data_IF_250801889376
#
_entry.id   IF_250801889376
#
_cell.length_a   1.000
_cell.length_b   1.000
_cell.length_c   1.000
_cell.angle_alpha   90.00
_cell.angle_beta   90.00
_cell.angle_gamma   90.00
#
_symmetry.space_group_name_H-M   'P 1'
#
loop_
_entity.id
_entity.type
_entity.pdbx_description
1 polymer ?
#
# COMPACT_ATOMS: atom_id res chain seq x y z
N UNK A 1 2.43 -9.98 20.90
CA UNK A 1 2.17 -8.77 20.23
C UNK A 1 2.99 -8.67 18.59
N UNK A 2 2.97 -9.47 17.62
CA UNK A 2 3.14 -9.23 16.17
C UNK A 2 2.15 -9.02 15.44
N UNK A 3 1.26 -10.12 15.56
CA UNK A 3 0.46 -10.75 14.21
C UNK A 3 -0.08 -9.33 13.32
N UNK A 4 -0.93 -8.71 14.18
CA UNK A 4 -1.55 -7.43 13.31
C UNK A 4 -0.49 -6.17 12.73
N UNK A 5 0.62 -6.24 13.33
CA UNK A 5 1.48 -5.34 13.31
C UNK A 5 2.12 -6.00 11.73
N UNK A 6 2.18 -7.23 12.12
CA UNK A 6 3.39 -7.57 10.81
C UNK A 6 2.24 -8.10 9.63
N UNK A 7 0.88 -8.13 9.57
CA UNK A 7 -0.32 -8.18 9.18
C UNK A 7 -0.32 -6.79 8.25
N UNK A 8 -0.14 -5.94 9.03
CA UNK A 8 -0.37 -4.54 8.04
C UNK A 8 1.39 -4.16 7.50
N UNK A 9 1.95 -4.21 7.53
CA UNK A 9 3.66 -4.41 7.12
C UNK A 9 3.19 -4.78 5.80
N UNK A 10 2.73 -6.66 5.78
CA UNK A 10 3.18 -7.21 4.76
C UNK A 10 2.08 -6.56 3.59
N UNK A 11 0.97 -6.03 4.18
CA UNK A 11 -0.29 -5.02 3.17
C UNK A 11 0.09 -4.09 2.62
N UNK A 12 1.42 -3.09 3.25
CA UNK A 12 1.83 -2.17 2.74
C UNK A 12 2.47 -2.66 1.81
N UNK A 13 3.29 -3.64 1.79
CA UNK A 13 4.43 -4.09 1.21
C UNK A 13 3.57 -4.79 -0.43
N UNK A 14 2.47 -5.37 0.06
CA UNK A 14 1.54 -6.12 -1.18
C UNK A 14 0.69 -4.81 -1.98
N UNK A 15 0.79 -3.57 -1.39
CA UNK A 15 0.32 -2.63 -2.23
C UNK A 15 1.69 -2.04 -3.21
N UNK A 16 2.89 -1.19 -2.38
CA UNK A 16 3.56 -0.79 -3.29
C UNK A 16 3.92 -1.82 -4.25
N UNK A 17 4.07 -3.12 -4.14
CA UNK A 17 4.36 -4.45 -5.48
C UNK A 17 3.49 -3.95 -6.18
N UNK A 18 2.00 -3.81 -6.15
CA UNK A 18 1.87 -3.66 -7.07
C UNK A 18 1.91 -2.33 -8.18
N UNK A 19 2.96 -1.12 -7.53
CA UNK A 19 3.46 -0.53 -8.43
C UNK A 19 2.82 0.71 -7.91
N UNK A 20 1.94 0.89 -7.39
CA UNK A 20 0.97 2.17 -6.35
C UNK A 20 2.05 2.89 -5.57
N UNK A 21 1.82 4.15 -5.90
CA UNK A 21 3.05 5.65 -4.82
C UNK A 21 2.30 6.85 -5.07
N UNK A 22 2.41 7.16 -3.84
CA UNK A 22 1.61 8.53 -3.34
C UNK A 22 2.91 9.42 -4.35
N UNK A 23 2.43 10.89 -4.12
CA UNK A 23 3.43 11.96 -5.20
C UNK A 23 4.11 11.74 -4.56
N UNK A 24 4.79 11.76 -3.38
CA UNK A 24 6.51 12.06 -2.76
C UNK A 24 7.03 11.03 -3.11
N UNK A 25 6.81 9.70 -3.49
CA UNK A 25 8.06 8.79 -3.54
C UNK A 25 7.38 8.08 -5.35
N UNK A 26 6.68 8.89 -6.11
CA UNK A 26 6.25 8.13 -7.50
C UNK A 26 7.44 7.96 -8.19
N UNK A 27 8.09 7.41 -9.41
CA UNK A 27 8.66 6.80 -10.21
C UNK A 27 8.07 6.29 -11.72
N UNK A 28 8.81 6.83 -12.77
CA UNK A 28 8.37 6.61 -13.90
C UNK A 28 7.89 4.97 -14.03
N UNK A 29 6.95 4.23 -14.55
CA UNK A 29 6.47 2.91 -14.63
C UNK A 29 6.03 2.60 -13.81
N UNK A 30 5.28 3.39 -12.19
CA UNK A 30 4.28 3.67 -11.24
C UNK A 30 3.40 3.98 -11.66
N UNK A 31 1.75 3.77 -11.11
CA UNK A 31 1.09 4.66 -10.89
C UNK A 31 0.65 5.48 -9.46
N UNK A 32 0.45 6.56 -10.10
CA UNK A 32 0.66 7.57 -9.02
C UNK A 32 -1.05 7.98 -8.25
N UNK A 33 -1.12 8.08 -6.57
CA UNK A 33 -2.48 7.88 -6.55
C UNK A 33 -2.38 8.57 -5.42
N UNK A 34 -3.55 9.40 -4.42
CA UNK A 34 -4.14 10.34 -3.63
C UNK A 34 -3.54 9.13 -2.05
N UNK A 35 -3.62 10.00 -1.13
CA UNK A 35 -3.69 9.63 -0.15
C UNK A 35 -5.22 8.66 0.36
N UNK A 36 -6.50 8.92 -0.51
CA UNK A 36 -7.25 8.27 0.42
C UNK A 36 -7.41 6.65 -0.82
N UNK A 37 -6.88 6.59 -1.82
CA UNK A 37 -6.65 5.62 -2.93
C UNK A 37 -5.46 4.48 -1.95
N UNK A 38 -4.46 5.50 -1.63
CA UNK A 38 -3.42 4.39 -0.62
C UNK A 38 -3.89 3.74 0.26
N UNK A 39 -4.91 4.50 1.00
CA UNK A 39 -5.53 4.02 2.71
C UNK A 39 -6.38 2.97 1.78
N UNK A 40 -7.26 3.17 0.95
CA UNK A 40 -8.15 1.87 0.24
C UNK A 40 -7.51 0.89 -0.31
N UNK A 41 -6.43 1.03 -1.02
CA UNK A 41 -5.60 -0.09 -1.55
C UNK A 41 -4.67 -1.06 -0.20
N UNK A 42 -4.54 -0.34 0.77
CA UNK A 42 -3.79 -1.11 2.01
C UNK A 42 -5.16 -1.96 2.64
N UNK A 43 -6.15 -1.00 2.86
CA UNK A 43 -7.39 -1.90 3.75
C UNK A 43 -8.03 -3.02 2.69
N UNK A 44 -7.81 -2.76 1.41
CA UNK A 44 -8.37 -4.01 0.76
C UNK A 44 -7.11 -5.57 1.05
N UNK A 45 -6.31 -4.77 0.84
CA UNK A 45 -5.00 -6.05 1.21
C UNK A 45 -5.36 -6.44 2.51
N UNK A 46 -5.11 -5.53 3.63
CA UNK A 46 -5.57 -6.17 5.03
C UNK A 46 -6.64 -6.95 5.14
N UNK A 47 -7.68 -7.10 4.67
CA UNK A 47 -8.75 -7.64 4.42
C UNK A 47 -9.10 -8.64 4.32
N UNK A 48 -8.27 -8.86 3.39
CA UNK A 48 -8.16 -10.01 2.77
C UNK A 48 -7.32 -11.34 2.91
#
# INVERSE_FOLDING_TARGET
MGDEADKLEASIAAVLDQGLRTKDIFSPGMTEVGTVAMGDAIIAKFLA
#
